data_IF_188633742444
#
_entry.id   IF_188633742444
#
_cell.length_a   1.000
_cell.length_b   1.000
_cell.length_c   1.000
_cell.angle_alpha   90.00
_cell.angle_beta   90.00
_cell.angle_gamma   90.00
#
_symmetry.space_group_name_H-M   'P 1'
#
loop_
_entity.id
_entity.type
_entity.pdbx_description
1 polymer ?
#
# COMPACT_ATOMS: atom_id res chain seq x y z
N UNK A 1 0.90 15.49 0.83
CA UNK A 1 0.03 15.58 0.41
C UNK A 1 -0.02 16.31 -1.03
N UNK A 2 0.60 17.33 -1.31
CA UNK A 2 1.36 18.13 -2.27
C UNK A 2 1.73 17.21 -4.08
N UNK A 3 2.78 16.44 -3.07
CA UNK A 3 2.97 15.23 -4.11
C UNK A 3 2.25 14.63 -5.33
N UNK A 4 1.11 14.03 -3.93
CA UNK A 4 0.15 13.21 -4.91
C UNK A 4 -0.93 14.13 -5.61
N UNK A 5 -1.76 15.46 -5.54
CA UNK A 5 -1.94 15.99 -6.11
C UNK A 5 -1.57 16.62 -7.01
N UNK A 6 -0.47 17.08 -6.89
CA UNK A 6 0.58 17.39 -8.69
C UNK A 6 0.18 16.23 -9.49
N UNK A 7 0.79 15.03 -8.60
CA UNK A 7 0.99 14.25 -10.29
C UNK A 7 -0.34 13.79 -10.73
N UNK A 8 -1.46 13.48 -9.73
CA UNK A 8 -2.87 13.81 -10.32
C UNK A 8 -3.27 14.67 -11.34
N UNK A 9 -3.12 16.11 -10.93
CA UNK A 9 -3.16 17.03 -11.63
C UNK A 9 -2.46 17.18 -13.38
N UNK A 10 -1.16 16.77 -13.11
CA UNK A 10 -0.14 16.54 -14.55
C UNK A 10 -1.12 15.55 -14.94
N UNK A 11 -1.22 14.22 -14.66
CA UNK A 11 -1.67 12.66 -15.29
C UNK A 11 -3.03 13.56 -15.51
N UNK A 12 -3.86 14.14 -14.88
CA UNK A 12 -5.21 14.43 -15.67
C UNK A 12 -5.34 15.65 -16.70
N UNK A 13 -4.30 16.25 -16.61
CA UNK A 13 -3.56 17.14 -17.58
C UNK A 13 -3.23 16.93 -19.17
N UNK A 14 -3.05 15.73 -19.11
CA UNK A 14 -2.24 14.87 -19.90
C UNK A 14 -2.87 14.03 -20.68
N UNK A 15 -4.08 13.12 -20.10
CA UNK A 15 -4.94 12.19 -20.86
C UNK A 15 -6.15 12.23 -20.47
N UNK A 16 -7.04 12.10 -21.70
CA UNK A 16 -8.64 12.09 -21.51
C UNK A 16 -8.93 10.83 -21.69
N UNK A 17 -10.36 10.60 -20.33
CA UNK A 17 -10.93 10.00 -19.69
C UNK A 17 -11.09 8.60 -20.34
N UNK A 18 -11.03 8.78 -21.59
CA UNK A 18 -11.86 7.96 -22.70
C UNK A 18 -10.22 7.47 -23.42
N UNK A 19 -9.15 7.19 -22.69
CA UNK A 19 -8.09 6.69 -22.90
C UNK A 19 -7.50 5.48 -21.72
N UNK A 20 -8.91 5.68 -20.87
CA UNK A 20 -7.93 5.03 -19.57
C UNK A 20 -8.23 3.88 -19.48
N UNK A 21 -7.46 2.97 -19.34
CA UNK A 21 -7.39 1.59 -19.19
C UNK A 21 -8.92 1.14 -17.72
N UNK A 22 -9.27 0.62 -18.41
CA UNK A 22 -10.65 -0.45 -17.58
C UNK A 22 -9.72 -1.12 -16.37
N UNK A 23 -9.88 -1.07 -14.71
CA UNK A 23 -9.16 -1.80 -13.45
C UNK A 23 -9.95 -2.39 -13.20
N UNK A 24 -9.40 -3.76 -12.35
CA UNK A 24 -10.15 -3.81 -11.03
C UNK A 24 -9.20 -3.85 -10.15
N UNK A 25 -8.98 -3.58 -8.91
CA UNK A 25 -8.32 -3.47 -7.80
C UNK A 25 -8.22 -4.26 -6.44
N UNK A 26 -7.78 -5.31 -6.86
CA UNK A 26 -7.57 -6.57 -5.09
C UNK A 26 -6.94 -5.98 -4.23
N UNK A 27 -7.60 -5.85 -3.13
CA UNK A 27 -6.50 -5.84 -1.67
C UNK A 27 -6.47 -7.40 -1.04
N UNK A 28 -5.41 -7.37 -0.79
CA UNK A 28 -4.93 -8.69 -0.36
C UNK A 28 -3.94 -8.03 0.79
N UNK A 29 -3.92 -9.24 2.32
CA UNK A 29 -2.87 -8.79 3.30
C UNK A 29 -1.67 -8.09 3.33
N UNK A 30 -1.16 -8.84 1.85
CA UNK A 30 0.09 -8.21 1.56
C UNK A 30 0.39 -7.95 0.08
N UNK A 31 -0.28 -7.95 -0.84
CA UNK A 31 -0.08 -7.46 -2.14
C UNK A 31 -1.50 -6.56 -2.58
N UNK A 32 -1.10 -5.53 -3.75
CA UNK A 32 -2.50 -5.26 -4.31
C UNK A 32 -2.05 -5.55 -5.62
N UNK A 33 -3.12 -5.76 -6.05
CA UNK A 33 -2.99 -6.58 -7.45
C UNK A 33 -4.16 -5.82 -8.77
N UNK A 34 -3.76 -5.04 -9.23
CA UNK A 34 -4.49 -4.51 -10.44
C UNK A 34 -4.60 -5.28 -11.67
N UNK A 35 -5.85 -5.22 -12.22
CA UNK A 35 -6.13 -6.20 -13.25
C UNK A 35 -7.23 -5.46 -14.05
N UNK A 36 -6.46 -5.70 -15.85
CA UNK A 36 -7.68 -5.27 -16.28
C UNK A 36 -9.02 -6.10 -16.12
N UNK A 37 -10.13 -4.86 -16.73
CA UNK A 37 -11.17 -5.65 -15.98
C UNK A 37 -12.20 -6.65 -16.89
N UNK A 38 -11.73 -6.59 -18.08
CA UNK A 38 -12.35 -7.18 -19.34
C UNK A 38 -11.36 -8.87 -19.18
N UNK A 39 -10.65 -8.71 -19.47
CA UNK A 39 -9.17 -9.74 -19.30
C UNK A 39 -8.98 -9.96 -18.55
N UNK A 40 -9.27 -9.99 -17.43
CA UNK A 40 -8.44 -10.10 -16.50
C UNK A 40 -6.81 -10.52 -16.30
N UNK A 41 -6.12 -9.59 -17.37
CA UNK A 41 -4.49 -9.64 -17.48
C UNK A 41 -4.40 -8.98 -16.11
N UNK A 42 -3.10 -9.25 -15.55
CA UNK A 42 -2.39 -8.87 -14.71
C UNK A 42 -1.51 -7.79 -15.21
N UNK A 43 -2.01 -6.30 -14.89
CA UNK A 43 -1.15 -5.05 -15.20
C UNK A 43 0.06 -5.00 -13.92
N UNK A 44 -0.84 -5.10 -13.06
CA UNK A 44 0.87 -4.34 -12.08
C UNK A 44 0.04 -5.41 -10.22
N UNK A 45 1.34 -5.76 -9.81
CA UNK A 45 1.35 -6.43 -8.86
C UNK A 45 2.34 -5.28 -7.77
N UNK A 46 1.54 -5.35 -6.27
CA UNK A 46 1.91 -3.94 -5.60
C UNK A 46 2.06 -5.11 -4.31
N UNK A 47 3.89 -5.17 -3.28
CA UNK A 47 3.36 -5.53 -2.17
C UNK A 47 3.51 -4.77 -1.07
N UNK A 48 2.36 -4.57 -0.29
CA UNK A 48 2.50 -3.57 0.52
C UNK A 48 3.24 -3.24 1.84
N UNK A 49 4.02 -3.83 1.55
CA UNK A 49 5.50 -3.93 2.47
C UNK A 49 6.50 -2.48 1.73
N UNK A 50 6.26 -2.05 0.43
CA UNK A 50 6.65 -1.07 -0.35
C UNK A 50 6.52 0.19 -0.55
N UNK A 51 4.89 -0.06 -0.52
CA UNK A 51 3.79 1.37 -0.50
C UNK A 51 4.35 1.95 0.39
N UNK A 52 5.33 3.08 0.15
CA UNK A 52 5.53 4.41 1.04
C UNK A 52 4.54 5.77 1.54
N UNK A 53 3.36 5.48 0.51
CA UNK A 53 2.45 6.76 0.66
C UNK A 53 0.96 6.60 -0.29
N UNK A 54 -0.22 6.90 0.31
CA UNK A 54 -1.15 6.54 -0.52
C UNK A 54 -1.70 8.00 0.09
N UNK A 55 -3.16 8.42 -1.10
CA UNK A 55 -3.97 9.02 -0.23
C UNK A 55 -5.09 9.39 -1.21
N UNK A 56 -6.43 10.12 -0.74
CA UNK A 56 -7.08 10.21 -2.29
C UNK A 56 -6.89 12.28 -2.35
N UNK A 57 -6.73 12.48 -3.68
CA UNK A 57 -6.65 13.45 -4.60
C UNK A 57 -7.79 14.52 -3.76
N UNK A 58 -7.48 15.92 -4.29
CA UNK A 58 -8.47 16.83 -4.54
C UNK A 58 -9.91 16.57 -4.74
N UNK A 59 -10.00 15.79 -6.23
CA UNK A 59 -11.34 15.31 -6.40
C UNK A 59 -11.41 13.87 -5.85
N UNK A 60 -12.39 13.55 -5.24
CA UNK A 60 -13.02 12.48 -4.47
C UNK A 60 -12.67 11.21 -4.93
N UNK A 61 -12.81 11.23 -6.45
CA UNK A 61 -12.57 9.85 -6.95
C UNK A 61 -11.52 9.74 -7.31
N UNK A 62 -10.33 10.25 -7.08
CA UNK A 62 -9.01 10.37 -7.21
C UNK A 62 -8.49 9.89 -6.08
N UNK A 63 -7.47 8.59 -6.36
CA UNK A 63 -6.92 8.10 -5.57
C UNK A 63 -5.16 7.31 -5.87
N UNK A 64 -4.33 8.21 -5.10
CA UNK A 64 -2.84 7.78 -5.53
C UNK A 64 -2.47 6.97 -4.85
N UNK A 65 -0.94 5.60 -4.83
CA UNK A 65 -0.29 5.06 -3.93
C UNK A 65 1.25 5.47 -4.54
N UNK A 66 2.15 5.59 -3.93
CA UNK A 66 3.49 5.13 -4.20
C UNK A 66 4.27 4.30 -3.94
N UNK A 67 4.91 3.58 -4.67
CA UNK A 67 5.30 2.53 -4.52
C UNK A 67 7.15 2.83 -4.55
N UNK A 68 7.74 1.86 -3.37
CA UNK A 68 9.19 2.28 -3.90
C UNK A 68 9.85 0.83 -4.47
N UNK A 69 10.14 1.16 -5.63
CA UNK A 69 10.81 0.09 -6.68
C UNK A 69 12.00 -0.29 -5.95
N UNK A 70 12.84 1.01 -5.93
CA UNK A 70 14.54 0.32 -5.60
C UNK A 70 14.98 1.57 -4.10
N UNK A 71 15.93 1.65 -3.90
CA UNK A 71 16.38 2.96 -2.92
C UNK A 71 16.42 4.21 -4.02
N UNK A 72 15.88 4.87 -3.51
CA UNK A 72 15.60 6.43 -4.02
C UNK A 72 14.67 6.40 -4.86
N UNK A 73 13.95 5.09 -6.11
CA UNK A 73 13.39 4.77 -6.98
C UNK A 73 12.02 4.62 -6.75
N UNK A 74 11.05 5.47 -6.72
CA UNK A 74 9.93 6.02 -6.61
C UNK A 74 8.81 5.68 -7.72
N UNK A 75 7.54 5.03 -7.66
CA UNK A 75 6.75 5.07 -8.83
C UNK A 75 5.29 5.09 -8.36
N UNK A 76 4.33 6.42 -8.91
CA UNK A 76 2.90 6.58 -8.27
C UNK A 76 2.54 6.28 -9.07
N UNK A 77 1.07 5.33 -8.57
CA UNK A 77 0.09 4.73 -9.73
C UNK A 77 -0.92 5.25 -9.11
N UNK A 78 -1.88 5.80 -10.17
CA UNK A 78 -3.29 6.92 -10.31
C UNK A 78 -4.50 5.51 -10.34
N UNK A 79 -5.33 6.01 -9.60
CA UNK A 79 -6.76 4.92 -9.99
C UNK A 79 -8.13 6.48 -9.57
N UNK A 80 -8.75 5.83 -10.84
CA UNK A 80 -10.21 7.20 -10.70
C UNK A 80 -11.11 5.88 -10.52
N UNK A 81 -11.96 6.18 -9.80
CA UNK A 81 -12.58 5.15 -8.24
C UNK A 81 -14.23 6.34 -8.73
N UNK A 82 -15.05 4.93 -8.95
CA UNK A 82 -16.73 5.97 -9.55
C UNK A 82 -17.32 4.81 -8.36
N UNK A 83 -18.55 5.68 -7.24
CA UNK A 83 -18.20 7.10 -7.35
C UNK A 83 -17.28 7.53 -6.76
N UNK A 84 -16.51 7.21 -6.07
CA UNK A 84 -15.32 7.71 -5.05
C UNK A 84 -14.18 7.10 -4.67
N UNK A 85 -13.34 7.48 -4.19
CA UNK A 85 -11.89 6.71 -3.74
C UNK A 85 -12.17 5.93 -2.29
N UNK A 86 -13.22 6.15 -1.35
CA UNK A 86 -13.34 6.00 -0.04
C UNK A 86 -12.91 4.82 0.18
N UNK A 87 -13.70 2.88 -0.44
CA UNK A 87 -13.94 2.11 -0.59
C UNK A 87 -12.40 1.68 -0.95
N UNK A 88 -11.87 1.82 -1.80
CA UNK A 88 -10.03 1.44 -2.01
C UNK A 88 -9.30 1.95 -1.42
N UNK A 89 -9.36 3.32 -0.71
CA UNK A 89 -8.33 3.86 0.22
C UNK A 89 -8.17 3.42 1.52
N UNK A 90 -9.39 2.72 1.85
CA UNK A 90 -9.60 2.21 3.48
C UNK A 90 -9.41 0.88 3.41
N UNK A 91 -9.93 0.19 2.17
CA UNK A 91 -8.95 -1.31 1.74
C UNK A 91 -7.91 -1.23 1.79
N UNK A 92 -6.92 -0.47 1.34
CA UNK A 92 -5.73 -0.29 1.37
C UNK A 92 -5.21 0.28 2.77
N UNK A 93 -5.69 0.69 3.60
CA UNK A 93 -4.89 1.53 4.83
C UNK A 93 -5.27 0.40 5.77
N UNK A 94 -6.23 -0.17 5.76
CA UNK A 94 -6.55 -1.63 6.67
C UNK A 94 -5.36 -2.95 6.54
N UNK A 95 -5.37 -2.69 4.76
CA UNK A 95 -3.81 -4.03 4.34
C UNK A 95 -2.64 -3.61 5.23
N UNK A 96 -2.32 -2.18 4.78
CA UNK A 96 -1.26 -1.79 5.51
C UNK A 96 -1.06 -2.30 6.90
N UNK A 97 -2.15 -1.52 7.91
CA UNK A 97 -2.25 -1.65 9.01
C UNK A 97 -1.58 -2.48 9.59
N UNK A 98 -3.03 -3.80 8.89
CA UNK A 98 -2.35 -5.51 9.33
C UNK A 98 -0.95 -5.70 8.56
N UNK A 99 -0.65 -5.08 7.48
CA UNK A 99 0.77 -5.58 7.60
C UNK A 99 1.70 -5.48 8.43
N UNK A 100 1.72 -4.19 8.74
CA UNK A 100 2.57 -3.72 9.71
C UNK A 100 2.63 -4.06 11.38
N UNK A 101 1.20 -4.64 11.72
CA UNK A 101 0.93 -5.19 13.19
C UNK A 101 1.47 -6.98 12.93
N UNK A 102 1.72 -7.55 11.95
CA UNK A 102 1.74 -9.35 11.24
C UNK A 102 4.05 -8.80 11.38
N UNK A 103 4.07 -7.73 10.92
CA UNK A 103 5.57 -7.47 10.57
C UNK A 103 6.41 -7.15 12.61
N UNK A 104 5.43 -6.48 13.24
CA UNK A 104 5.74 -5.99 14.60
C UNK A 104 5.42 -7.65 15.68
N UNK A 105 4.81 -8.29 15.14
CA UNK A 105 4.12 -9.83 15.89
C UNK A 105 5.50 -10.58 15.37
N UNK A 106 5.63 -10.80 14.26
CA UNK A 106 7.12 -11.94 13.95
C UNK A 106 8.47 -11.58 14.69
N UNK A 107 8.84 -10.11 14.86
CA UNK A 107 9.76 -10.02 15.71
C UNK A 107 10.31 -10.86 17.06
N UNK A 108 10.75 -11.72 16.78
CA UNK A 108 11.29 -12.73 18.01
C UNK A 108 11.16 -11.74 19.13
N UNK A 109 10.35 -11.65 20.51
CA UNK A 109 10.17 -11.41 21.39
C UNK A 109 11.69 -11.50 21.88
N UNK A 110 12.25 -9.81 22.05
CA UNK A 110 13.37 -9.63 22.64
C UNK A 110 13.54 -10.42 23.60
N UNK A 111 14.24 -11.25 24.13
CA UNK A 111 14.29 -12.38 25.21
C UNK A 111 14.03 -11.42 26.34
N UNK A 112 13.29 -11.88 27.09
CA UNK A 112 13.26 -11.64 28.38
C UNK A 112 14.46 -12.52 28.98
N UNK A 113 15.85 -12.00 28.83
CA UNK A 113 16.65 -12.66 29.68
C UNK A 113 16.15 -13.36 30.64
N UNK A 114 16.12 -14.81 30.70
CA UNK A 114 16.11 -15.80 31.75
C UNK A 114 17.60 -15.67 32.17
N UNK A 115 17.82 -14.58 33.09
CA UNK A 115 19.38 -14.53 34.27
C UNK A 115 19.42 -15.98 34.62
N UNK A 116 19.98 -16.76 34.59
CA UNK A 116 20.53 -18.32 35.37
C UNK A 116 19.93 -17.58 36.60
N UNK A 117 19.58 -18.95 37.23
CA UNK A 117 19.27 -18.19 39.29
C UNK A 117 20.39 -18.47 39.30
N UNK A 118 21.13 -17.91 40.34
CA UNK A 118 22.24 -17.81 41.21
C UNK A 118 22.66 -19.49 41.72
N UNK A 119 23.71 -20.35 41.80
CA UNK A 119 23.52 -21.49 42.43
C UNK A 119 23.19 -21.20 43.83
N UNK A 120 22.78 -22.27 44.25
CA UNK A 120 22.25 -22.21 45.43
C UNK A 120 23.49 -22.42 46.61
N UNK A 121 24.00 -21.47 47.37
CA UNK A 121 24.53 -22.28 48.38
C UNK A 121 25.10 -23.12 49.37
N UNK A 122 25.61 -23.25 49.62
CA UNK A 122 25.77 -25.03 50.68
C UNK A 122 25.47 -24.83 52.16
N UNK A 123 24.58 -25.55 52.56
CA UNK A 123 24.77 -26.09 53.98
C UNK A 123 25.45 -27.57 53.88
#
# INVERSE_FOLDING_TARGET
>A
MDVINAALEAALATSSKEHWTPIVVNVAPATLTITHEQTEAVLCECRVRFLSFMGVGRDVRSFAFIMASAPGAFRCHMVWCEPNAAGLSEALQAACMLRYQKCLDARPQASSSCLPAPPADSV
#
